data_IF_838693682651
#
_entry.id   IF_838693682651
#
_cell.length_a   1.000
_cell.length_b   1.000
_cell.length_c   1.000
_cell.angle_alpha   90.00
_cell.angle_beta   90.00
_cell.angle_gamma   90.00
#
_symmetry.space_group_name_H-M   'P 1'
#
loop_
_entity.id
_entity.type
_entity.pdbx_description
1 polymer ?
#
# COMPACT_ATOMS: atom_id res chain seq x y z
N UNK A 1 -14.36 37.73 18.91
CA UNK A 1 -13.31 38.94 18.71
C UNK A 1 -12.18 37.61 17.99
N UNK A 2 -11.89 38.10 16.84
CA UNK A 2 -11.34 36.65 16.26
C UNK A 2 -9.65 37.36 17.15
N UNK A 3 -8.67 36.08 17.29
CA UNK A 3 -7.64 36.30 18.06
C UNK A 3 -6.57 37.05 17.56
N UNK A 4 -5.85 37.73 17.86
CA UNK A 4 -4.23 38.59 17.21
C UNK A 4 -2.65 37.91 17.73
N UNK A 5 -1.95 38.12 16.63
CA UNK A 5 -0.72 38.49 17.18
C UNK A 5 -0.44 38.93 18.55
N UNK A 6 -1.17 39.82 18.83
CA UNK A 6 -0.77 40.51 20.67
C UNK A 6 -1.29 39.32 21.63
N UNK A 7 -2.37 38.91 21.19
CA UNK A 7 -3.03 38.20 22.15
C UNK A 7 -2.35 36.78 22.74
N UNK A 8 -1.29 36.18 21.62
CA UNK A 8 -0.23 35.30 21.61
C UNK A 8 1.03 36.44 22.42
N UNK A 9 1.23 37.44 22.06
CA UNK A 9 2.41 38.15 22.68
C UNK A 9 1.92 37.93 23.84
N UNK A 10 1.22 38.55 24.30
CA UNK A 10 0.58 38.96 25.68
C UNK A 10 0.81 37.50 26.43
N UNK A 11 -0.06 36.58 26.15
CA UNK A 11 0.62 35.44 26.93
C UNK A 11 1.59 34.63 26.73
N UNK A 12 2.71 35.00 26.61
CA UNK A 12 4.00 34.72 26.71
C UNK A 12 4.94 35.38 27.17
N UNK A 13 4.32 36.39 27.05
CA UNK A 13 5.33 37.89 27.35
C UNK A 13 6.45 38.32 26.65
N UNK A 14 6.08 38.04 25.35
CA UNK A 14 6.99 37.99 24.48
C UNK A 14 6.87 39.63 23.81
N UNK A 15 7.58 39.96 22.35
CA UNK A 15 7.39 40.96 21.51
C UNK A 15 6.14 40.34 20.58
N UNK A 16 5.34 41.14 19.72
CA UNK A 16 4.83 40.90 18.85
C UNK A 16 5.43 40.33 17.18
N UNK A 17 6.62 41.35 17.45
CA UNK A 17 7.70 40.83 16.10
C UNK A 17 7.87 39.24 16.57
N UNK A 18 8.59 39.00 17.94
CA UNK A 18 8.95 37.68 18.10
C UNK A 18 8.13 36.63 17.67
N UNK A 19 6.55 36.68 18.34
CA UNK A 19 5.24 35.99 17.61
C UNK A 19 5.50 35.93 15.89
N UNK A 20 5.62 37.09 15.35
CA UNK A 20 6.08 36.97 14.44
C UNK A 20 6.73 35.98 13.11
N UNK A 21 8.01 36.16 14.31
CA UNK A 21 9.20 35.50 13.37
C UNK A 21 9.21 34.10 13.77
N UNK A 22 8.01 33.63 14.95
CA UNK A 22 8.36 32.48 15.31
C UNK A 22 6.93 32.14 14.10
N UNK A 23 5.93 32.56 13.99
CA UNK A 23 5.10 32.17 13.31
C UNK A 23 5.18 32.20 12.01
N UNK A 24 6.24 33.13 11.46
CA UNK A 24 7.05 32.93 10.29
C UNK A 24 8.36 31.92 9.81
N UNK A 25 8.47 31.29 10.99
CA UNK A 25 9.85 30.34 11.15
C UNK A 25 11.09 30.91 10.91
N UNK A 26 11.38 32.25 11.15
CA UNK A 26 12.41 32.89 11.03
C UNK A 26 13.30 32.94 12.06
N UNK A 27 14.54 32.93 11.83
CA UNK A 27 15.53 33.01 13.29
C UNK A 27 15.00 34.33 14.26
N UNK A 28 15.63 34.25 15.52
CA UNK A 28 15.37 35.21 16.17
C UNK A 28 14.53 35.00 17.33
N UNK A 29 13.98 33.78 17.13
CA UNK A 29 13.47 32.99 18.71
C UNK A 29 13.74 31.79 18.73
N UNK A 30 14.03 31.23 20.15
CA UNK A 30 14.45 29.92 20.42
C UNK A 30 13.50 28.94 20.17
N UNK A 31 13.67 27.38 19.93
CA UNK A 31 12.91 26.75 19.30
C UNK A 31 11.76 26.15 20.92
N UNK A 32 12.35 26.11 21.49
CA UNK A 32 10.73 26.31 23.21
C UNK A 32 10.21 27.21 23.19
N UNK A 33 10.30 28.60 22.91
CA UNK A 33 9.49 29.38 22.87
C UNK A 33 8.78 29.34 21.61
N UNK A 34 8.94 29.20 20.47
CA UNK A 34 8.32 29.44 18.99
C UNK A 34 7.23 27.77 19.10
N UNK A 35 7.75 26.78 19.67
CA UNK A 35 6.90 25.75 19.76
C UNK A 35 5.55 26.23 21.24
N UNK A 36 5.82 26.97 21.85
CA UNK A 36 4.85 27.52 22.87
C UNK A 36 4.14 28.40 21.64
N UNK A 37 4.73 29.33 21.21
CA UNK A 37 3.72 30.54 20.55
C UNK A 37 2.69 29.74 19.31
N UNK A 38 3.47 28.30 19.05
CA UNK A 38 2.60 27.60 17.37
C UNK A 38 1.19 26.94 18.17
N UNK A 39 1.68 26.31 19.60
CA UNK A 39 0.72 26.16 20.42
C UNK A 39 -0.52 26.95 20.60
N UNK A 40 -0.33 28.06 21.20
CA UNK A 40 -1.12 29.23 21.64
C UNK A 40 -1.75 29.57 20.71
N UNK A 41 -1.47 29.59 19.26
CA UNK A 41 -1.92 30.26 18.23
C UNK A 41 -2.89 28.94 17.63
N UNK A 42 -2.62 27.98 17.75
CA UNK A 42 -4.07 27.26 17.14
C UNK A 42 -5.04 27.04 18.29
N UNK A 43 -4.44 26.70 19.30
CA UNK A 43 -5.69 26.72 20.73
C UNK A 43 -6.06 27.91 20.79
N UNK A 44 -6.10 29.06 21.04
CA UNK A 44 -6.48 30.68 19.92
C UNK A 44 -7.44 30.55 18.80
N UNK A 45 -7.25 29.00 17.81
CA UNK A 45 -8.20 29.44 16.40
C UNK A 45 -7.31 30.61 15.47
N UNK A 46 -6.20 31.33 15.89
CA UNK A 46 -5.46 32.10 15.24
C UNK A 46 -4.73 31.53 14.05
N UNK A 47 -4.46 30.21 13.97
CA UNK A 47 -4.01 29.46 12.77
C UNK A 47 -5.30 29.08 11.93
N UNK A 48 -6.90 29.50 12.09
CA UNK A 48 -7.70 29.45 10.84
C UNK A 48 -7.34 29.95 9.92
N UNK A 49 -6.21 30.87 9.71
CA UNK A 49 -5.68 31.65 8.38
C UNK A 49 -4.61 30.02 8.10
N UNK A 50 -4.92 29.54 7.85
CA UNK A 50 -3.73 28.19 7.60
C UNK A 50 -2.99 27.97 6.56
N UNK A 51 -3.29 28.67 5.47
CA UNK A 51 -2.74 29.16 3.95
C UNK A 51 -1.73 29.65 4.09
N UNK A 52 -1.80 30.73 5.08
CA UNK A 52 -0.42 31.56 5.38
C UNK A 52 0.91 30.68 6.04
N UNK A 53 0.15 29.88 7.05
CA UNK A 53 1.46 29.19 8.13
C UNK A 53 1.73 27.88 7.19
N UNK A 54 1.06 27.12 6.12
CA UNK A 54 1.50 26.66 5.36
C UNK A 54 2.53 26.80 4.17
N UNK A 55 2.33 28.13 3.73
CA UNK A 55 3.19 28.76 2.88
C UNK A 55 4.61 29.66 3.72
N UNK A 56 4.39 29.45 4.96
CA UNK A 56 5.51 30.32 5.83
C UNK A 56 6.23 29.45 6.10
N UNK A 57 6.04 28.28 6.20
CA UNK A 57 7.20 26.91 6.56
C UNK A 57 7.29 26.73 4.98
N UNK A 58 8.62 27.01 4.51
CA UNK A 58 9.34 26.89 3.31
C UNK A 58 8.99 24.94 3.16
N UNK A 59 8.32 24.64 2.06
CA UNK A 59 7.80 23.22 1.77
C UNK A 59 8.94 22.43 1.72
N UNK A 60 9.66 22.14 2.74
CA UNK A 60 10.95 21.15 2.19
C UNK A 60 10.59 20.01 2.44
N UNK A 61 9.71 19.35 3.75
CA UNK A 61 9.80 18.09 4.23
C UNK A 61 8.39 17.32 4.01
N UNK A 62 8.54 16.14 3.51
CA UNK A 62 7.63 15.51 3.44
C UNK A 62 7.94 13.57 4.66
N UNK A 63 6.46 13.67 5.22
CA UNK A 63 6.90 12.67 6.35
C UNK A 63 6.03 11.19 5.73
N UNK A 64 7.63 10.62 5.33
CA UNK A 64 6.87 8.82 4.88
C UNK A 64 6.77 8.06 6.06
N UNK A 65 5.89 7.57 6.16
CA UNK A 65 5.77 6.34 7.17
C UNK A 65 5.65 4.57 6.55
N UNK A 66 6.22 3.55 7.16
CA UNK A 66 5.62 2.62 6.51
C UNK A 66 5.91 1.45 7.87
N UNK A 67 5.19 0.42 8.09
CA UNK A 67 5.01 -0.26 8.97
C UNK A 67 6.23 -0.90 8.75
N UNK A 68 6.74 -1.44 9.96
CA UNK A 68 8.17 -2.48 10.18
C UNK A 68 8.24 -3.89 9.53
N UNK A 69 7.08 -4.10 9.51
CA UNK A 69 7.01 -5.82 8.69
C UNK A 69 7.12 -5.36 6.92
N UNK A 70 6.95 -4.41 6.30
CA UNK A 70 7.71 -4.10 5.33
C UNK A 70 9.13 -3.69 5.07
N UNK A 71 9.67 -3.24 6.08
CA UNK A 71 10.62 -2.85 5.60
C UNK A 71 11.82 -3.67 5.03
N UNK A 72 11.52 -4.63 5.21
CA UNK A 72 12.03 -6.31 4.87
C UNK A 72 11.42 -6.62 3.19
N UNK A 73 10.97 -5.56 2.63
CA UNK A 73 10.34 -6.07 1.77
C UNK A 73 10.64 -5.06 0.47
N UNK A 74 12.17 -5.29 -0.18
CA UNK A 74 12.65 -4.29 -1.00
C UNK A 74 12.45 -4.16 -2.11
N UNK A 75 11.89 -5.29 -2.80
CA UNK A 75 11.49 -6.02 -4.02
C UNK A 75 9.97 -5.20 -4.49
N UNK A 76 9.58 -4.77 -3.44
CA UNK A 76 8.29 -4.46 -3.51
C UNK A 76 7.89 -2.84 -3.17
N UNK A 77 7.62 -3.11 -2.01
CA UNK A 77 7.88 -1.80 -1.21
C UNK A 77 9.11 -0.81 -1.61
N UNK A 78 10.22 -1.54 -1.29
CA UNK A 78 11.29 -0.48 -1.40
C UNK A 78 10.91 0.05 -2.70
N UNK A 79 10.84 -0.67 -3.73
CA UNK A 79 10.92 0.43 -5.05
C UNK A 79 9.86 1.35 -4.79
N UNK A 80 8.63 1.31 -4.21
CA UNK A 80 7.62 2.05 -3.71
C UNK A 80 8.31 3.27 -3.32
N UNK A 81 9.19 3.49 -1.90
CA UNK A 81 9.52 4.21 -1.08
C UNK A 81 10.76 5.19 -1.84
N UNK A 82 11.95 4.37 -2.98
CA UNK A 82 12.44 5.27 -3.77
C UNK A 82 12.19 5.82 -4.86
N UNK A 83 11.05 5.77 -5.47
CA UNK A 83 9.91 6.35 -6.16
C UNK A 83 9.57 7.49 -5.72
N UNK A 84 8.95 7.69 -4.34
CA UNK A 84 8.50 8.29 -3.38
C UNK A 84 9.86 9.45 -3.48
N UNK A 85 10.62 9.01 -2.63
CA UNK A 85 11.83 9.66 -2.02
C UNK A 85 12.45 10.87 -3.69
N UNK A 86 12.78 9.99 -5.31
CA UNK A 86 13.08 10.52 -6.15
C UNK A 86 12.31 11.64 -6.46
N UNK A 87 10.72 11.54 -6.49
CA UNK A 87 9.84 12.50 -7.40
C UNK A 87 9.79 13.53 -5.95
N UNK A 88 9.61 13.29 -4.40
CA UNK A 88 9.63 14.34 -3.73
C UNK A 88 10.92 15.29 -3.69
N UNK A 89 12.47 14.83 -4.25
CA UNK A 89 13.24 15.39 -4.05
C UNK A 89 13.10 16.10 -5.48
N UNK A 90 12.88 15.58 -6.64
CA UNK A 90 12.46 16.95 -7.76
C UNK A 90 11.65 17.70 -7.71
N UNK A 91 10.55 17.61 -6.92
CA UNK A 91 9.78 18.85 -6.45
C UNK A 91 9.90 19.77 -5.07
N UNK A 92 11.25 19.39 -4.75
CA UNK A 92 11.91 20.33 -4.29
C UNK A 92 11.95 20.53 -2.43
N UNK A 93 11.27 18.94 -2.12
CA UNK A 93 11.06 18.42 -0.97
C UNK A 93 12.35 17.07 -0.29
N UNK A 94 12.61 17.78 1.06
CA UNK A 94 13.27 16.70 1.44
C UNK A 94 12.05 15.17 1.78
N UNK A 95 12.92 14.05 2.30
CA UNK A 95 11.87 13.25 2.84
C UNK A 95 12.49 12.50 4.02
N UNK A 96 11.58 12.63 5.14
CA UNK A 96 11.82 11.89 6.39
C UNK A 96 11.16 10.45 7.20
N UNK A 97 11.94 9.62 6.34
CA UNK A 97 11.34 7.81 7.05
C UNK A 97 11.15 7.86 8.12
N UNK A 98 9.88 7.46 8.70
CA UNK A 98 9.50 7.07 9.73
C UNK A 98 8.96 5.23 9.98
N UNK A 99 9.69 4.25 10.13
CA UNK A 99 8.98 3.21 10.32
C UNK A 99 8.15 2.63 11.81
N UNK A 100 7.18 2.81 11.57
CA UNK A 100 5.91 1.80 13.11
C UNK A 100 5.40 0.51 12.84
N UNK A 101 5.23 0.06 14.27
CA UNK A 101 4.05 -1.02 14.22
C UNK A 101 2.48 -0.28 14.90
N UNK A 102 1.76 -0.59 13.79
CA UNK A 102 0.77 -0.30 13.91
C UNK A 102 -0.08 -0.67 15.28
N UNK A 103 -0.10 -1.82 16.08
CA UNK A 103 -0.24 -1.56 17.33
C UNK A 103 0.12 -0.76 18.78
N UNK A 104 1.16 -0.20 18.01
CA UNK A 104 2.10 0.98 19.16
C UNK A 104 2.53 1.91 18.35
N UNK A 105 2.12 2.71 17.31
CA UNK A 105 2.33 3.74 16.77
C UNK A 105 2.59 4.88 17.42
N UNK A 106 3.49 5.51 17.57
CA UNK A 106 4.28 7.14 17.87
C UNK A 106 4.51 7.46 17.02
N UNK A 107 3.43 9.05 16.52
CA UNK A 107 3.22 10.24 15.71
C UNK A 107 4.72 10.94 15.71
N UNK A 108 5.42 10.75 14.47
CA UNK A 108 6.17 10.96 14.53
C UNK A 108 6.97 12.36 14.61
N UNK A 109 7.81 13.02 15.23
CA UNK A 109 8.35 14.12 15.74
C UNK A 109 8.14 15.30 14.64
N UNK A 110 8.36 15.31 14.06
CA UNK A 110 8.28 16.13 12.78
C UNK A 110 7.05 16.65 12.37
N UNK A 111 5.93 15.57 12.63
CA UNK A 111 4.61 15.80 12.52
C UNK A 111 3.90 16.39 13.71
N UNK A 112 3.94 15.97 14.78
CA UNK A 112 4.52 16.73 16.27
C UNK A 112 4.70 18.25 16.53
N UNK A 113 5.61 18.41 16.08
CA UNK A 113 6.78 19.60 15.65
C UNK A 113 5.92 20.49 14.71
N UNK A 114 5.18 20.11 13.86
CA UNK A 114 4.23 20.69 12.34
C UNK A 114 5.41 21.32 11.82
N UNK A 115 6.41 20.15 11.50
CA UNK A 115 7.90 20.68 10.61
C UNK A 115 7.62 19.55 8.90
N UNK A 116 6.55 18.73 9.08
CA UNK A 116 6.46 18.47 7.92
C UNK A 116 5.13 18.91 7.00
N UNK A 117 5.22 18.79 5.84
CA UNK A 117 3.98 19.92 5.15
C UNK A 117 2.98 18.46 4.51
N UNK A 118 3.58 17.17 4.15
CA UNK A 118 2.49 16.40 4.30
C UNK A 118 3.06 14.83 4.75
N UNK A 119 2.13 14.23 4.87
CA UNK A 119 2.91 12.89 5.32
C UNK A 119 2.39 11.54 4.04
N UNK A 120 2.79 10.91 3.31
CA UNK A 120 2.90 9.57 2.59
C UNK A 120 2.71 8.10 3.23
N UNK A 121 1.46 7.23 3.97
CA UNK A 121 2.34 6.14 4.33
C UNK A 121 1.78 5.00 3.03
N UNK A 122 2.86 4.20 3.34
CA UNK A 122 3.44 3.09 2.53
C UNK A 122 2.70 2.07 2.50
N UNK A 123 1.55 1.33 2.28
CA UNK A 123 1.37 0.06 2.33
C UNK A 123 -0.11 0.07 3.79
N UNK A 124 -0.02 -0.85 4.91
CA UNK A 124 -1.21 -1.10 5.39
C UNK A 124 -1.33 -0.10 7.04
N UNK A 125 -2.36 0.89 7.20
CA UNK A 125 -2.19 1.03 8.31
C UNK A 125 -4.06 1.35 9.01
N UNK A 126 -3.94 1.04 10.26
CA UNK A 126 -5.79 0.83 11.12
C UNK A 126 -6.00 2.38 10.89
N UNK A 127 -7.24 2.66 10.77
CA UNK A 127 -8.13 3.88 10.60
C UNK A 127 -8.22 4.32 12.32
N UNK A 128 -7.45 3.72 13.43
CA UNK A 128 -7.36 4.86 14.57
C UNK A 128 -6.16 5.67 14.25
N UNK A 129 -4.99 4.88 13.77
CA UNK A 129 -3.55 5.55 13.76
C UNK A 129 -3.91 6.77 12.52
N UNK A 130 -5.00 6.36 11.61
CA UNK A 130 -5.15 7.48 10.67
C UNK A 130 -5.78 9.02 11.32
N UNK A 131 -6.93 7.89 12.36
CA UNK A 131 -7.69 9.05 13.30
C UNK A 131 -6.81 9.83 14.04
N UNK A 132 -5.68 9.42 14.56
CA UNK A 132 -4.53 9.75 15.22
C UNK A 132 -3.46 10.96 14.56
N UNK A 133 -3.28 10.58 13.15
CA UNK A 133 -2.95 11.27 12.32
C UNK A 133 -3.83 12.78 12.18
N UNK A 134 -4.67 12.44 11.53
CA UNK A 134 -5.63 13.41 10.87
C UNK A 134 -5.74 14.96 12.33
N UNK A 135 -5.56 14.40 13.27
CA UNK A 135 -5.29 15.20 14.30
C UNK A 135 -4.99 16.72 14.06
N UNK A 136 -3.61 16.62 13.43
CA UNK A 136 -2.42 17.27 13.16
C UNK A 136 -2.85 17.80 12.18
N UNK A 137 -3.96 17.56 11.05
CA UNK A 137 -4.84 18.16 9.65
C UNK A 137 -3.61 18.64 8.63
N UNK A 138 -2.51 17.95 8.79
CA UNK A 138 -1.77 18.03 7.70
C UNK A 138 -2.17 16.26 6.51
N UNK A 139 -2.37 16.99 5.39
CA UNK A 139 -2.29 16.08 4.15
C UNK A 139 -1.87 14.77 4.38
N UNK A 140 -2.80 14.06 4.11
CA UNK A 140 -2.27 12.28 4.22
C UNK A 140 -2.75 11.80 2.75
N UNK A 141 -1.87 11.08 2.49
CA UNK A 141 -1.94 10.22 1.00
C UNK A 141 -1.39 8.69 1.34
N UNK A 142 -2.21 7.41 1.13
CA UNK A 142 -2.13 5.89 1.76
C UNK A 142 -1.13 5.73 0.08
N UNK A 143 -0.27 4.80 0.27
CA UNK A 143 0.27 4.28 -0.93
C UNK A 143 0.17 2.71 -0.80
N UNK A 144 -0.98 1.75 -1.92
CA UNK A 144 -1.17 0.46 -1.56
C UNK A 144 -1.72 -0.02 -0.36
N UNK A 145 -2.48 1.44 -0.41
CA UNK A 145 -4.10 0.94 0.87
C UNK A 145 -4.79 2.01 0.71
N UNK A 146 -6.13 1.58 1.18
CA UNK A 146 -7.68 2.74 1.20
C UNK A 146 -7.65 1.67 2.35
N UNK A 147 -8.50 2.95 3.02
CA UNK A 147 -9.85 2.53 4.16
C UNK A 147 -10.98 3.01 3.52
N UNK A 148 -11.77 1.37 4.03
CA UNK A 148 -13.13 1.89 3.25
C UNK A 148 -14.32 2.80 4.63
N UNK A 149 -13.56 3.10 5.70
CA UNK A 149 -14.06 3.92 6.93
C UNK A 149 -13.97 5.60 6.16
N UNK A 150 -12.40 5.64 5.75
CA UNK A 150 -12.06 6.84 6.06
C UNK A 150 -11.70 7.72 4.46
N UNK A 151 -12.65 9.07 4.43
CA UNK A 151 -12.03 9.74 3.12
C UNK A 151 -11.10 10.31 3.01
N UNK A 152 -10.29 9.27 2.58
CA UNK A 152 -8.62 10.07 2.43
C UNK A 152 -7.82 9.45 1.37
N UNK A 153 -6.99 9.85 0.08
CA UNK A 153 -6.43 10.17 -0.71
C UNK A 153 -5.90 8.71 -0.44
N UNK A 154 -5.67 7.87 -1.52
CA UNK A 154 -4.92 6.71 -1.94
C UNK A 154 -4.49 6.38 -2.98
N UNK A 155 -3.39 6.08 -3.20
CA UNK A 155 -3.05 5.37 -4.85
C UNK A 155 -2.79 3.72 -4.77
N UNK A 156 -3.95 3.21 -5.44
CA UNK A 156 -3.60 1.80 -5.32
C UNK A 156 -3.67 1.25 -7.07
N UNK A 157 -3.21 -0.15 -6.72
CA UNK A 157 -2.91 -1.01 -7.84
C UNK A 157 -4.63 -1.44 -8.16
N UNK A 158 -4.77 -1.77 -9.43
CA UNK A 158 -5.79 -2.43 -10.04
C UNK A 158 -6.09 -3.89 -9.96
N UNK A 159 -6.14 -4.16 -8.11
CA UNK A 159 -6.18 -5.54 -7.73
C UNK A 159 -7.43 -6.65 -8.20
N UNK A 160 -8.67 -6.16 -8.50
CA UNK A 160 -9.60 -6.31 -8.60
C UNK A 160 -9.02 -6.64 -10.44
N UNK A 161 -8.93 -6.25 -11.45
CA UNK A 161 -8.58 -6.04 -13.04
C UNK A 161 -7.49 -6.94 -12.71
N UNK A 162 -6.57 -6.91 -12.33
CA UNK A 162 -5.35 -8.18 -12.47
C UNK A 162 -5.67 -9.51 -12.25
N UNK A 163 -6.79 -9.81 -10.92
CA UNK A 163 -7.29 -11.01 -10.67
C UNK A 163 -8.20 -11.40 -11.84
N UNK A 164 -8.91 -10.74 -12.38
CA UNK A 164 -9.77 -11.05 -13.49
C UNK A 164 -9.28 -11.24 -14.86
N UNK A 165 -8.13 -10.53 -14.99
CA UNK A 165 -7.11 -10.73 -16.37
C UNK A 165 -6.22 -12.02 -16.08
N UNK A 166 -5.58 -12.77 -15.07
CA UNK A 166 -5.18 -13.92 -14.74
C UNK A 166 -6.18 -14.86 -15.38
N UNK A 167 -7.40 -14.97 -14.71
CA UNK A 167 -8.76 -16.07 -14.78
C UNK A 167 -8.97 -16.33 -15.90
N UNK A 168 -8.99 -15.12 -16.71
CA UNK A 168 -9.28 -14.84 -18.24
C UNK A 168 -8.53 -15.22 -19.49
N UNK A 169 -7.32 -15.30 -18.52
CA UNK A 169 -5.86 -15.80 -20.34
C UNK A 169 -5.64 -17.43 -19.32
N UNK A 170 -6.10 -17.97 -18.05
CA UNK A 170 -5.80 -19.03 -17.93
C UNK A 170 -7.41 -19.87 -18.79
N UNK A 171 -8.71 -19.24 -18.69
CA UNK A 171 -9.50 -20.07 -19.55
C UNK A 171 -9.57 -19.99 -20.84
N UNK A 172 -8.92 -18.72 -21.38
CA UNK A 172 -8.27 -18.86 -23.18
C UNK A 172 -7.10 -19.80 -23.15
N UNK A 173 -6.62 -19.92 -22.16
CA UNK A 173 -5.21 -21.36 -22.25
C UNK A 173 -6.26 -23.01 -22.40
N UNK A 174 -7.58 -23.21 -21.82
CA UNK A 174 -8.43 -24.28 -21.31
C UNK A 174 -7.86 -24.82 -20.21
N UNK A 175 -7.59 -23.69 -19.37
CA UNK A 175 -7.58 -24.55 -17.87
C UNK A 175 -9.10 -24.96 -17.29
N UNK A 176 -9.31 -25.85 -16.55
CA UNK A 176 -10.78 -26.29 -16.28
C UNK A 176 -11.00 -26.25 -14.62
N UNK A 177 -9.99 -26.36 -14.29
CA UNK A 177 -9.94 -26.42 -12.47
C UNK A 177 -8.23 -25.29 -11.96
N UNK A 178 -9.03 -24.11 -12.06
CA UNK A 178 -7.96 -22.90 -11.56
C UNK A 178 -8.21 -22.71 -10.28
N UNK A 179 -7.51 -22.72 -8.75
CA UNK A 179 -7.32 -22.67 -8.17
C UNK A 179 -7.29 -21.15 -7.51
N UNK A 180 -7.35 -20.51 -6.15
CA UNK A 180 -6.71 -19.63 -5.74
C UNK A 180 -5.90 -20.22 -4.43
N UNK A 181 -4.77 -18.96 -4.04
CA UNK A 181 -3.76 -19.23 -2.85
C UNK A 181 -3.26 -18.19 -2.41
N UNK A 182 -4.11 -17.80 -1.23
CA UNK A 182 -3.36 -16.67 -0.49
C UNK A 182 -4.44 -16.85 0.65
N UNK A 183 -4.48 -15.64 1.60
CA UNK A 183 -5.28 -15.31 2.68
C UNK A 183 -6.04 -14.37 2.71
N UNK A 184 -7.20 -14.20 2.59
CA UNK A 184 -8.60 -13.29 2.52
C UNK A 184 -8.35 -12.23 3.24
N UNK A 185 -7.89 -12.51 4.87
CA UNK A 185 -8.02 -11.96 5.80
C UNK A 185 -6.93 -11.12 5.94
N UNK A 186 -5.46 -10.91 5.51
CA UNK A 186 -4.14 -10.61 5.30
C UNK A 186 -4.43 -8.91 4.93
N UNK A 187 -4.92 -8.75 3.53
CA UNK A 187 -4.72 -7.75 3.13
C UNK A 187 -6.10 -7.32 2.38
N UNK A 188 -6.49 -5.85 1.77
CA UNK A 188 -7.59 -5.70 0.69
C UNK A 188 -7.06 -5.93 -0.48
N UNK A 189 -6.14 -5.77 -0.93
CA UNK A 189 -5.63 -5.93 -2.20
C UNK A 189 -5.70 -7.31 -2.60
N UNK A 190 -5.45 -8.47 -1.14
CA UNK A 190 -5.43 -10.02 -1.84
C UNK A 190 -7.20 -9.99 -2.01
N UNK A 191 -7.93 -9.21 -1.07
CA UNK A 191 -9.47 -9.82 -1.38
C UNK A 191 -9.84 -9.21 -3.05
N UNK A 192 -9.28 -8.15 -3.03
CA UNK A 192 -9.76 -7.45 -4.61
C UNK A 192 -9.16 -8.20 -5.79
N UNK A 193 -8.17 -8.79 -5.34
CA UNK A 193 -7.38 -10.17 -6.38
C UNK A 193 -8.29 -11.01 -6.25
N UNK A 194 -8.76 -11.33 -5.40
CA UNK A 194 -9.63 -12.57 -5.50
C UNK A 194 -11.05 -12.07 -5.76
N UNK A 195 -12.00 -11.03 -5.59
CA UNK A 195 -12.74 -10.87 -6.50
C UNK A 195 -12.88 -10.78 -7.99
N UNK A 196 -11.33 -10.69 -8.14
CA UNK A 196 -11.26 -10.27 -9.81
C UNK A 196 -11.30 -11.45 -10.22
N UNK A 197 -11.06 -12.40 -9.71
CA UNK A 197 -10.66 -13.84 -9.58
C UNK A 197 -12.23 -14.92 -9.94
N UNK A 198 -13.29 -14.25 -9.02
CA UNK A 198 -14.44 -14.67 -8.92
C UNK A 198 -15.25 -14.60 -9.87
N UNK A 199 -15.08 -13.02 -10.23
CA UNK A 199 -15.56 -12.54 -11.11
C UNK A 199 -15.36 -12.67 -12.52
N UNK A 200 -14.38 -13.62 -12.94
CA UNK A 200 -13.78 -14.05 -14.29
C UNK A 200 -14.42 -15.29 -14.16
N UNK A 201 -14.26 -16.03 -13.00
CA UNK A 201 -14.82 -17.35 -13.10
C UNK A 201 -16.67 -17.18 -13.37
N UNK A 202 -17.02 -16.52 -12.77
CA UNK A 202 -18.65 -15.86 -12.63
C UNK A 202 -18.91 -15.64 -14.04
N UNK A 203 -18.37 -14.91 -14.87
CA UNK A 203 -18.78 -13.65 -16.28
C UNK A 203 -18.15 -15.15 -17.20
N UNK A 204 -16.79 -15.62 -17.34
CA UNK A 204 -16.56 -16.11 -18.61
C UNK A 204 -16.60 -17.43 -18.32
N UNK A 205 -16.10 -18.15 -17.23
CA UNK A 205 -16.08 -19.68 -16.78
C UNK A 205 -17.54 -20.26 -17.76
N UNK A 206 -17.46 -22.08 -17.67
CA UNK A 206 -19.00 -22.69 -18.07
C UNK A 206 -19.78 -22.41 -17.15
N UNK A 207 -20.72 -22.69 -18.05
CA UNK A 207 -22.54 -22.79 -17.07
C UNK A 207 -22.53 -23.88 -15.86
N UNK A 208 -21.84 -24.59 -15.84
CA UNK A 208 -21.90 -25.75 -15.11
C UNK A 208 -21.26 -24.75 -13.65
N UNK A 209 -20.01 -24.32 -14.23
CA UNK A 209 -19.19 -24.05 -12.80
C UNK A 209 -20.22 -23.13 -12.15
N UNK A 210 -20.25 -21.92 -12.89
CA UNK A 210 -21.20 -20.59 -12.57
C UNK A 210 -22.19 -21.17 -11.22
N UNK A 211 -23.08 -22.41 -11.52
CA UNK A 211 -23.91 -23.17 -10.80
C UNK A 211 -23.13 -23.23 -9.63
N UNK A 212 -22.21 -23.95 -9.74
CA UNK A 212 -21.42 -24.37 -8.64
C UNK A 212 -20.45 -23.77 -7.89
N UNK A 213 -20.27 -22.26 -8.00
CA UNK A 213 -19.01 -21.35 -8.18
C UNK A 213 -18.41 -21.60 -6.71
N UNK A 214 -19.16 -21.75 -5.20
CA UNK A 214 -18.98 -21.96 -4.44
C UNK A 214 -18.26 -23.04 -3.76
N UNK A 215 -18.64 -24.08 -4.48
CA UNK A 215 -18.49 -25.54 -3.83
C UNK A 215 -17.18 -25.81 -4.75
N UNK A 216 -16.40 -24.85 -5.74
CA UNK A 216 -15.77 -24.65 -6.53
C UNK A 216 -14.51 -24.56 -6.24
N UNK A 217 -14.91 -23.02 -5.56
CA UNK A 217 -13.81 -22.15 -4.78
C UNK A 217 -13.15 -23.05 -3.69
N UNK A 218 -14.26 -23.23 -2.93
CA UNK A 218 -13.44 -24.09 -1.67
C UNK A 218 -12.89 -25.64 -2.72
N UNK A 219 -13.45 -26.41 -3.03
CA UNK A 219 -12.26 -27.39 -3.84
C UNK A 219 -11.08 -27.72 -4.06
N UNK A 220 -10.88 -26.09 -4.59
CA UNK A 220 -9.28 -26.09 -5.78
C UNK A 220 -8.68 -24.86 -5.20
N UNK A 221 -9.08 -24.02 -4.04
CA UNK A 221 -8.40 -23.05 -3.80
C UNK A 221 -7.69 -23.37 -2.32
N UNK A 222 -7.09 -22.27 -1.46
CA UNK A 222 -6.17 -22.67 -0.34
C UNK A 222 -6.12 -20.92 0.03
N UNK A 223 -6.39 -20.72 1.67
CA UNK A 223 -7.10 -19.15 1.83
C UNK A 223 -6.55 -19.21 3.22
N UNK A 224 -5.40 -19.69 4.35
CA UNK A 224 -5.68 -19.90 5.69
C UNK A 224 -3.82 -19.60 5.79
N UNK A 225 -3.24 -19.10 6.28
CA UNK A 225 -1.66 -19.32 6.95
C UNK A 225 -0.89 -19.00 6.03
N UNK A 226 -1.21 -18.82 4.72
CA UNK A 226 -0.69 -18.59 3.59
C UNK A 226 0.77 -17.79 3.76
N UNK A 227 0.29 -15.87 4.34
CA UNK A 227 1.20 -14.75 4.31
C UNK A 227 1.78 -15.17 5.50
N UNK A 228 1.42 -15.78 6.46
CA UNK A 228 2.03 -15.66 7.56
C UNK A 228 3.27 -16.68 7.75
N UNK A 229 2.67 -17.76 6.96
CA UNK A 229 4.20 -18.74 6.71
C UNK A 229 4.82 -17.92 5.60
N UNK A 230 4.46 -17.56 4.67
CA UNK A 230 5.66 -16.50 3.90
C UNK A 230 6.34 -15.76 4.34
N UNK A 231 6.01 -15.03 5.07
CA UNK A 231 6.58 -13.92 6.32
C UNK A 231 7.56 -14.29 7.13
N UNK A 232 7.33 -15.55 7.76
CA UNK A 232 8.41 -15.94 8.42
C UNK A 232 9.28 -16.80 8.21
N UNK A 233 9.25 -17.29 6.68
CA UNK A 233 9.72 -18.13 6.01
C UNK A 233 9.41 -20.10 6.66
N UNK A 234 8.53 -20.24 6.89
CA UNK A 234 7.70 -21.31 7.32
C UNK A 234 7.71 -22.02 6.09
N UNK A 235 8.89 -22.55 5.11
CA UNK A 235 8.09 -23.70 4.35
C UNK A 235 7.38 -24.78 4.48
N UNK A 236 7.41 -25.66 5.75
CA UNK A 236 6.80 -26.58 6.70
C UNK A 236 5.14 -25.98 6.38
N UNK A 237 5.24 -25.19 6.94
CA UNK A 237 3.41 -24.83 7.04
C UNK A 237 2.94 -25.06 5.74
N UNK A 238 3.74 -24.07 4.56
CA UNK A 238 2.69 -24.51 3.17
C UNK A 238 3.05 -25.93 2.43
N UNK A 239 3.91 -26.08 2.81
CA UNK A 239 3.95 -27.79 2.64
C UNK A 239 2.90 -29.09 2.53
N UNK A 240 2.59 -28.37 4.15
CA UNK A 240 1.33 -28.84 4.49
C UNK A 240 0.35 -28.69 4.47
N UNK A 241 -0.01 -27.37 3.90
CA UNK A 241 -1.20 -26.91 3.46
C UNK A 241 -1.66 -27.71 2.36
N UNK A 242 -0.44 -27.59 1.11
CA UNK A 242 -1.18 -28.07 -0.07
C UNK A 242 -0.76 -29.72 0.07
N UNK A 243 -0.75 -30.38 0.80
CA UNK A 243 -0.45 -32.14 1.37
C UNK A 243 -2.11 -32.19 1.79
N UNK A 244 -2.39 -31.44 2.59
CA UNK A 244 -3.65 -31.43 2.79
C UNK A 244 -4.62 -31.11 2.07
N UNK A 245 -4.63 -30.72 0.81
CA UNK A 245 -5.38 -30.58 -0.19
C UNK A 245 -5.86 -32.27 -1.07
N UNK A 246 -7.12 -32.46 -0.76
CA UNK A 246 -7.48 -33.60 -1.61
C UNK A 246 -7.68 -33.41 -3.03
N UNK A 247 -7.46 -32.75 -3.91
CA UNK A 247 -7.40 -32.38 -4.97
C UNK A 247 -6.98 -31.18 -5.44
N UNK A 248 -5.45 -31.23 -6.12
CA UNK A 248 -5.09 -29.78 -6.73
C UNK A 248 -5.66 -29.30 -7.54
N UNK A 249 -5.64 -27.98 -8.20
CA UNK A 249 -6.10 -27.63 -9.26
C UNK A 249 -4.90 -28.27 -10.41
N UNK A 250 -5.30 -27.41 -11.58
CA UNK A 250 -4.76 -26.92 -13.06
C UNK A 250 -4.03 -26.45 -12.87
N UNK A 251 -4.35 -25.14 -12.26
CA UNK A 251 -3.23 -23.89 -12.23
C UNK A 251 -3.65 -23.05 -10.75
N UNK A 252 -2.95 -22.66 -10.00
CA UNK A 252 -2.64 -22.05 -8.78
C UNK A 252 -2.78 -20.97 -9.36
N UNK A 253 -3.92 -19.28 -9.15
CA UNK A 253 -3.86 -17.97 -9.57
C UNK A 253 -3.39 -17.66 -7.96
N UNK A 254 -1.90 -17.43 -7.46
CA UNK A 254 -1.94 -16.84 -6.59
C UNK A 254 -1.57 -15.41 -5.82
N UNK A 255 -2.12 -14.69 -4.51
CA UNK A 255 -1.79 -13.97 -3.76
C UNK A 255 -0.89 -12.38 -4.03
N UNK A 256 0.06 -13.26 -4.01
CA UNK A 256 1.27 -12.48 -4.31
C UNK A 256 2.74 -13.59 -5.33
N UNK A 257 3.49 -12.57 -5.49
CA UNK A 257 4.94 -13.92 -6.43
C UNK A 257 5.39 -14.30 -5.15
N UNK A 258 5.97 -14.18 -3.57
CA UNK A 258 6.35 -14.68 -2.66
C UNK A 258 5.17 -15.82 -2.71
N UNK A 259 4.11 -15.24 -2.41
CA UNK A 259 3.05 -16.92 -2.34
C UNK A 259 3.48 -17.74 -3.33
N UNK A 260 3.72 -17.45 -4.58
CA UNK A 260 3.73 -18.39 -5.92
C UNK A 260 4.88 -19.24 -5.50
N UNK A 261 6.45 -18.55 -5.20
CA UNK A 261 7.18 -18.84 -4.96
C UNK A 261 7.47 -20.04 -3.86
N UNK A 262 7.09 -19.81 -2.77
CA UNK A 262 6.76 -20.57 -1.75
C UNK A 262 5.91 -22.07 -2.21
N UNK A 263 4.71 -22.01 -2.91
CA UNK A 263 3.73 -22.79 -3.31
C UNK A 263 4.88 -23.39 -4.48
N UNK A 264 5.38 -22.95 -5.19
CA UNK A 264 6.40 -24.07 -6.45
C UNK A 264 7.46 -24.40 -5.57
N UNK A 265 7.93 -23.87 -4.43
CA UNK A 265 8.87 -24.88 -3.95
C UNK A 265 8.23 -26.15 -2.80
N UNK A 266 7.25 -25.67 -2.10
CA UNK A 266 6.28 -26.94 -1.80
C UNK A 266 5.85 -28.27 -2.44
N UNK A 267 5.20 -27.66 -3.65
CA UNK A 267 4.82 -28.58 -5.16
C UNK A 267 6.05 -29.29 -5.22
N UNK A 268 7.16 -28.92 -5.44
CA UNK A 268 8.80 -29.30 -5.66
C UNK A 268 8.82 -30.78 -4.74
N UNK A 269 9.34 -30.38 -3.52
CA UNK A 269 8.95 -30.80 -2.25
C UNK A 269 8.25 -32.19 -2.41
N UNK A 270 6.99 -31.94 -2.51
CA UNK A 270 5.86 -33.24 -2.73
C UNK A 270 6.12 -33.74 -3.85
N UNK A 271 6.73 -33.73 -5.17
CA UNK A 271 7.22 -34.48 -6.43
C UNK A 271 6.44 -33.75 -7.14
N UNK A 272 5.96 -32.92 -7.32
CA UNK A 272 4.75 -32.07 -8.54
C UNK A 272 6.05 -31.16 -9.13
N UNK A 273 5.83 -31.43 -10.79
CA UNK A 273 6.94 -30.69 -11.60
C UNK A 273 5.86 -29.22 -12.03
N UNK A 274 6.36 -28.09 -11.89
CA UNK A 274 5.78 -26.60 -12.83
C UNK A 274 6.24 -26.42 -13.87
N UNK A 275 5.12 -26.45 -15.30
CA UNK A 275 4.17 -26.45 -15.16
C UNK A 275 3.23 -27.19 -14.93
N UNK A 276 3.87 -28.74 -15.25
CA UNK A 276 3.73 -29.76 -16.30
C UNK A 276 2.23 -30.64 -15.15
N UNK A 277 2.73 -30.75 -14.03
CA UNK A 277 1.61 -31.07 -12.60
C UNK A 277 0.46 -29.87 -13.02
N UNK A 278 1.20 -28.95 -12.22
CA UNK A 278 0.58 -27.75 -11.38
C UNK A 278 0.74 -26.34 -12.31
N UNK A 279 0.64 -26.00 -12.90
CA UNK A 279 0.74 -24.22 -13.48
C UNK A 279 0.56 -23.89 -12.18
N UNK A 280 1.24 -22.14 -12.63
CA UNK A 280 1.24 -20.95 -11.29
C UNK A 280 1.51 -19.77 -12.02
N UNK A 281 0.50 -18.95 -11.38
CA UNK A 281 0.63 -17.62 -11.47
C UNK A 281 1.14 -16.87 -10.52
N UNK A 282 1.54 -15.74 -10.21
CA UNK A 282 1.43 -14.36 -9.51
C UNK A 282 1.20 -13.49 -9.61
N UNK A 283 1.71 -12.91 -8.76
CA UNK A 283 1.20 -10.90 -8.45
C UNK A 283 2.36 -9.83 -8.15
N UNK A 284 2.36 -9.28 -8.60
CA UNK A 284 3.23 -8.06 -8.31
C UNK A 284 4.56 -7.72 -9.23
N UNK A 285 5.19 -9.01 -9.98
CA UNK A 285 6.16 -9.56 -10.63
C UNK A 285 7.71 -8.63 -10.31
N UNK A 286 7.84 -9.28 -9.44
CA UNK A 286 9.06 -8.75 -8.28
C UNK A 286 10.47 -9.46 -9.06
N UNK A 287 11.78 -8.61 -8.80
CA UNK A 287 12.61 -9.30 -9.45
C UNK A 287 12.83 -10.51 -9.61
N UNK A 288 12.65 -11.45 -8.58
CA UNK A 288 12.76 -12.84 -8.17
C UNK A 288 11.90 -13.99 -9.71
N UNK A 289 11.25 -13.40 -10.12
CA UNK A 289 9.98 -14.05 -11.16
C UNK A 289 10.62 -14.39 -12.29
N UNK A 290 11.88 -14.01 -12.68
CA UNK A 290 12.85 -13.82 -13.83
C UNK A 290 14.34 -14.43 -13.37
N UNK A 291 14.44 -14.97 -12.10
CA UNK A 291 15.60 -15.32 -11.63
C UNK A 291 15.59 -16.83 -11.57
N UNK A 292 13.92 -17.37 -10.85
CA UNK A 292 14.09 -18.76 -10.81
C UNK A 292 13.61 -19.29 -11.88
N UNK A 293 13.70 -20.75 -12.00
CA UNK A 293 13.46 -21.45 -13.07
C UNK A 293 12.52 -22.41 -12.63
N UNK A 294 11.46 -23.06 -13.15
CA UNK A 294 10.80 -22.09 -14.38
C UNK A 294 10.43 -20.68 -13.93
N UNK A 295 10.76 -19.24 -15.18
CA UNK A 295 10.34 -18.28 -14.72
C UNK A 295 8.93 -18.04 -14.35
N UNK A 296 8.48 -17.05 -13.76
CA UNK A 296 7.23 -17.12 -12.78
C UNK A 296 6.39 -15.90 -13.75
N UNK A 297 5.40 -16.56 -14.52
CA UNK A 297 4.35 -15.74 -14.72
C UNK A 297 3.28 -15.03 -13.80
N UNK A 298 3.19 -13.73 -14.12
CA UNK A 298 2.81 -13.09 -12.87
C UNK A 298 1.84 -11.64 -13.81
N UNK A 299 1.23 -10.87 -12.67
CA UNK A 299 0.80 -9.56 -13.15
C UNK A 299 1.69 -8.54 -11.92
N UNK A 300 1.65 -8.06 -13.17
CA UNK A 300 2.94 -6.07 -13.34
C UNK A 300 2.01 -5.82 -12.53
N UNK A 301 3.19 -4.72 -11.06
CA UNK A 301 2.28 -3.88 -10.67
C UNK A 301 3.76 -2.79 -10.82
N UNK A 302 3.02 -1.52 -11.14
CA UNK A 302 4.33 -0.68 -11.41
C UNK A 302 3.89 0.45 -10.10
N UNK A 303 5.02 0.11 -9.16
CA UNK A 303 5.11 0.39 -8.26
C UNK A 303 6.37 1.56 -8.12
N UNK A 304 6.55 1.77 -9.43
CA UNK A 304 7.76 3.44 -9.42
C UNK A 304 6.57 4.61 -9.43
N UNK A 305 5.19 4.28 -10.38
CA UNK A 305 4.55 4.94 -10.69
C UNK A 305 3.63 5.07 -9.83
N UNK A 306 3.67 3.92 -8.59
CA UNK A 306 2.57 4.45 -7.32
C UNK A 306 3.15 5.60 -6.51
N UNK A 307 4.39 5.18 -6.12
CA UNK A 307 4.87 5.66 -5.31
C UNK A 307 5.02 7.62 -6.15
N UNK A 308 5.80 8.04 -7.37
CA UNK A 308 5.52 9.11 -7.92
C UNK A 308 4.23 9.50 -7.81
N UNK A 309 2.94 8.82 -7.76
CA UNK A 309 1.33 9.52 -8.22
C UNK A 309 1.27 9.56 -6.57
N UNK A 310 1.61 9.17 -5.53
CA UNK A 310 1.47 9.73 -3.82
C UNK A 310 2.09 10.86 -3.67
N UNK A 311 3.55 10.87 -4.34
CA UNK A 311 3.83 12.32 -4.51
C UNK A 311 3.44 13.66 -4.64
N UNK A 312 2.98 13.67 -5.99
CA UNK A 312 1.70 14.22 -7.11
C UNK A 312 0.66 14.74 -6.82
N UNK A 313 -0.12 13.62 -5.34
CA UNK A 313 -1.43 13.58 -4.97
C UNK A 313 -1.15 14.64 -3.95
N UNK A 314 -0.13 14.33 -2.69
CA UNK A 314 0.25 14.86 -1.63
C UNK A 314 0.69 16.22 -2.35
N UNK A 315 1.32 16.60 -3.08
CA UNK A 315 1.41 18.04 -3.71
C UNK A 315 0.57 19.11 -4.11
N UNK A 316 -0.41 18.38 -4.71
CA UNK A 316 -1.87 18.38 -5.37
C UNK A 316 -2.87 19.11 -3.69
N UNK A 317 -2.46 18.33 -2.75
CA UNK A 317 -3.66 18.66 -1.67
C UNK A 317 -2.75 19.73 -0.98
N UNK A 318 -1.55 19.91 -1.12
CA UNK A 318 -0.86 20.88 -0.17
C UNK A 318 -1.26 21.92 -0.90
N UNK A 319 -1.41 22.48 -2.47
CA UNK A 319 -1.79 23.67 -2.92
C UNK A 319 -3.49 23.93 -3.28
N UNK A 320 -4.58 22.98 -2.63
CA UNK A 320 -5.86 22.59 -2.73
C UNK A 320 -6.36 22.14 -1.80
N UNK A 321 -5.72 22.52 -0.14
CA UNK A 321 -6.46 21.84 0.80
C UNK A 321 -7.94 21.43 1.12
N UNK A 322 -8.95 22.13 0.19
CA UNK A 322 -10.53 21.59 0.18
C UNK A 322 -10.50 20.73 -0.85
N UNK A 323 -9.99 20.18 -1.45
CA UNK A 323 -9.72 19.53 -2.73
C UNK A 323 -10.76 18.13 -2.16
N UNK A 324 -11.54 17.30 -2.99
CA UNK A 324 -12.11 16.06 -2.47
C UNK A 324 -10.74 14.67 -2.52
N UNK A 325 -11.03 14.50 -1.83
CA UNK A 325 -10.17 13.13 -1.65
C UNK A 325 -10.19 12.19 -3.18
N UNK A 326 -9.22 11.49 -3.21
CA UNK A 326 -9.50 10.72 -4.49
C UNK A 326 -8.79 9.48 -4.01
N UNK A 327 -9.65 8.39 -5.03
CA UNK A 327 -8.57 6.95 -4.96
C UNK A 327 -8.25 6.91 -6.42
N UNK A 328 -6.84 7.18 -6.93
CA UNK A 328 -5.86 6.89 -8.02
C UNK A 328 -5.47 4.74 -8.07
N UNK A 329 -5.86 4.89 -9.22
CA UNK A 329 -6.07 3.13 -9.57
C UNK A 329 -5.06 3.39 -11.00
N UNK A 330 -4.22 2.33 -10.68
CA UNK A 330 -3.38 2.29 -11.78
C UNK A 330 -3.50 1.07 -11.86
N UNK A 331 -3.44 0.82 -13.54
CA UNK A 331 -3.68 -0.60 -14.44
C UNK A 331 -2.55 -1.39 -14.59
N UNK A 332 -3.19 -2.57 -14.70
CA UNK A 332 -2.06 -3.72 -14.29
C UNK A 332 -1.82 -4.68 -15.66
N UNK A 333 -0.56 -5.44 -16.38
CA UNK A 333 -1.00 -6.34 -17.36
C UNK A 333 -0.44 -7.45 -16.58
N UNK A 334 -0.10 -8.50 -17.31
CA UNK A 334 0.03 -9.60 -17.14
C UNK A 334 1.30 -10.14 -18.31
N UNK A 335 2.12 -10.58 -17.29
CA UNK A 335 3.14 -10.65 -17.91
C UNK A 335 3.66 -12.49 -18.34
N UNK A 336 3.49 -12.86 -19.06
CA UNK A 336 3.59 -14.54 -19.80
C UNK A 336 4.94 -15.01 -19.42
N UNK A 337 5.32 -15.78 -19.12
CA UNK A 337 6.67 -16.54 -18.73
C UNK A 337 5.97 -18.14 -18.49
N UNK A 338 7.00 -19.16 -18.20
CA UNK A 338 7.53 -20.37 -18.07
C UNK A 338 6.57 -21.25 -17.33
N UNK A 339 6.13 -20.55 -16.64
CA UNK A 339 5.29 -21.70 -15.09
C UNK A 339 3.44 -21.43 -15.53
N UNK A 340 3.58 -21.63 -16.94
CA UNK A 340 1.97 -22.08 -17.36
C UNK A 340 1.73 -22.63 -18.46
N UNK A 341 1.71 -24.25 -18.66
CA UNK A 341 1.67 -24.90 -19.77
C UNK A 341 0.78 -24.20 -20.62
N UNK A 342 0.90 -24.69 -21.74
CA UNK A 342 -0.06 -24.64 -22.96
C UNK A 342 -0.76 -26.16 -23.27
N UNK A 343 -2.17 -25.83 -22.81
CA UNK A 343 -2.69 -26.98 -23.07
C UNK A 343 -3.69 -27.28 -24.21
N UNK A 344 -3.36 -26.44 -25.12
CA UNK A 344 -3.97 -26.50 -26.82
C UNK A 344 -3.15 -27.54 -27.62
N UNK A 345 -3.06 -28.38 -27.20
CA UNK A 345 -2.30 -29.50 -27.92
C UNK A 345 -3.02 -31.28 -27.69
#
# INVERSE_FOLDING_TARGET
>A
MKPTMKDIADIHGVSINAVSLALNNKPGVSEEMRLKILRTADDLGYLDEREKYLRTYEKTNLCVMMQDRYSKDMNFYGIILYAVVEEAKRNGYDVSMNFFDDNQMEVPKMVVERRGSGIIIIGKISDSNIDTLQKYKIPIVLADHASLVKNIDSVLTDNKLGGFIVVKYLLQKGFEKIGFFGELSYSLSIKERFWGYQEALRTLGPAELKEHLTEYIEKYSIFNGIESAVLNNYNKQIIELVKKKEHLPEVFVCSNDKAALALMMALQVLGYTVPDDVSIVGFDNIDMCEKIRPKLTTINVNKEIMGKRAVQRLIYRLNHMDALSENIVIGVNLVERETVKDTKY
#
